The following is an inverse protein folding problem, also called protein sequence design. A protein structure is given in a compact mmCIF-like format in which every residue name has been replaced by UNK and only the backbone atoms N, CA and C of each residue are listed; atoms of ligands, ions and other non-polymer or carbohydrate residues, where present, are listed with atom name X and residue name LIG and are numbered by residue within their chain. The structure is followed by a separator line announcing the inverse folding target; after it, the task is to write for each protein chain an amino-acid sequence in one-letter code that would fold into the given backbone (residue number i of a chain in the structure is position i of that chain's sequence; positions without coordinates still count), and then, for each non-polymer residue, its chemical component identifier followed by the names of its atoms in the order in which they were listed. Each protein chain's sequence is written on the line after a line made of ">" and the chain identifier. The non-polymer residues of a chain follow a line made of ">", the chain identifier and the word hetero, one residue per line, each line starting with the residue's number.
data_IF_622470684902
#
_entry.id   IF_622470684902
#
_cell.length_a   1.000
_cell.length_b   1.000
_cell.length_c   1.000
_cell.angle_alpha   90.00
_cell.angle_beta   90.00
_cell.angle_gamma   90.00
#
_symmetry.space_group_name_H-M   'P 1'
#
loop_
_entity.id
_entity.type
_entity.pdbx_description
1 polymer ?
#
# COMPACT_ATOMS: atom_id res chain seq x y z
N UNK A 1 23.92 -5.08 29.30
CA UNK A 1 24.43 -5.34 28.05
C UNK A 1 23.57 -5.30 27.24
N UNK A 2 23.63 -4.01 26.38
CA UNK A 2 22.70 -4.40 25.13
C UNK A 2 23.42 -4.74 23.85
N UNK A 3 23.27 -6.15 23.64
CA UNK A 3 23.80 -6.63 22.44
C UNK A 3 22.67 -5.84 21.54
N UNK A 4 23.10 -5.20 20.85
CA UNK A 4 22.38 -4.97 19.23
C UNK A 4 22.55 -6.25 18.26
N UNK A 5 21.78 -6.96 18.44
CA UNK A 5 21.85 -8.23 17.56
C UNK A 5 21.94 -7.65 16.24
N UNK A 6 22.34 -7.43 15.61
CA UNK A 6 22.05 -7.35 13.77
C UNK A 6 21.86 -8.82 13.50
N UNK A 7 20.65 -9.01 13.72
CA UNK A 7 20.01 -9.72 13.22
C UNK A 7 20.39 -10.17 11.57
N UNK A 8 21.22 -10.39 11.33
CA UNK A 8 21.10 -10.94 9.39
C UNK A 8 20.21 -11.98 9.73
N UNK A 9 19.04 -10.99 8.97
CA UNK A 9 17.83 -11.72 8.49
C UNK A 9 18.17 -12.67 7.50
N UNK A 10 17.98 -13.81 7.38
CA UNK A 10 18.59 -14.76 6.01
C UNK A 10 17.84 -14.49 4.91
N UNK A 11 18.91 -13.67 4.03
CA UNK A 11 18.20 -13.92 2.43
C UNK A 11 17.58 -15.33 2.09
N UNK A 12 16.00 -15.10 2.15
CA UNK A 12 15.70 -16.66 1.52
C UNK A 12 14.29 -16.00 0.96
N UNK A 13 13.38 -17.22 0.84
CA UNK A 13 12.20 -16.82 -0.02
C UNK A 13 11.16 -16.09 0.87
N UNK A 14 11.32 -16.02 2.57
CA UNK A 14 10.52 -15.18 3.52
C UNK A 14 10.73 -14.17 3.21
N UNK A 15 11.38 -13.50 2.68
CA UNK A 15 12.01 -12.17 2.14
C UNK A 15 10.59 -11.57 1.23
N UNK A 16 10.52 -12.30 0.35
CA UNK A 16 9.46 -12.04 -0.72
C UNK A 16 7.94 -11.98 -0.53
N UNK A 17 7.61 -12.89 0.96
CA UNK A 17 6.33 -12.83 1.40
C UNK A 17 6.17 -11.38 2.39
N UNK A 18 7.28 -11.05 2.91
CA UNK A 18 7.71 -9.75 3.46
C UNK A 18 7.47 -8.30 2.62
N UNK A 19 8.04 -8.82 1.69
CA UNK A 19 7.85 -7.66 0.61
C UNK A 19 6.76 -7.19 0.17
N UNK A 20 5.93 -8.51 -0.23
CA UNK A 20 4.68 -7.99 -0.80
C UNK A 20 3.70 -8.18 0.11
N UNK A 21 3.59 -8.29 1.43
CA UNK A 21 2.81 -7.61 2.76
C UNK A 21 3.20 -5.82 3.13
N UNK A 22 4.47 -5.90 2.78
CA UNK A 22 4.49 -4.33 3.12
C UNK A 22 4.22 -3.87 2.05
N UNK A 23 3.96 -3.99 0.69
CA UNK A 23 3.86 -3.30 0.17
C UNK A 23 2.16 -3.25 0.10
N UNK A 24 1.12 -4.46 0.41
CA UNK A 24 -0.06 -4.53 0.71
C UNK A 24 -0.34 -3.25 1.38
N UNK A 25 0.21 -3.08 2.98
CA UNK A 25 0.13 -2.22 3.88
C UNK A 25 0.18 -1.24 3.52
N UNK A 26 1.08 -0.66 2.90
CA UNK A 26 1.56 0.47 2.00
C UNK A 26 0.04 1.10 1.50
N UNK A 27 -0.58 0.03 0.48
CA UNK A 27 -1.55 0.07 -0.24
C UNK A 27 -2.78 0.51 0.83
N UNK A 28 -3.09 -0.49 1.60
CA UNK A 28 -3.95 -0.22 2.65
C UNK A 28 -4.04 1.46 3.31
N UNK A 29 -2.87 1.92 3.58
CA UNK A 29 -2.76 3.05 4.33
C UNK A 29 -2.84 4.35 3.60
N UNK A 30 -2.74 3.93 2.16
CA UNK A 30 -3.09 4.73 1.36
C UNK A 30 -4.95 4.90 1.18
N UNK A 31 -5.13 3.87 0.62
CA UNK A 31 -6.83 4.00 0.74
C UNK A 31 -7.90 4.57 1.88
N UNK A 32 -7.23 4.16 3.17
CA UNK A 32 -7.39 5.20 4.28
C UNK A 32 -6.77 6.14 4.62
N UNK A 33 -6.27 7.13 3.91
CA UNK A 33 -6.01 8.04 3.80
C UNK A 33 -7.00 8.55 2.98
N UNK A 34 -7.10 8.49 1.53
CA UNK A 34 -8.09 8.74 0.70
C UNK A 34 -9.48 8.91 0.88
N UNK A 35 -9.85 7.74 1.95
CA UNK A 35 -11.33 7.65 2.11
C UNK A 35 -11.35 8.88 3.70
N UNK A 36 -10.63 8.66 4.04
CA UNK A 36 -10.51 10.17 5.05
C UNK A 36 -10.73 11.40 4.51
N UNK A 37 -9.51 11.62 3.77
CA UNK A 37 -9.68 13.40 3.07
C UNK A 37 -10.83 12.98 2.37
N UNK A 38 -11.77 12.23 2.03
CA UNK A 38 -13.05 12.14 1.15
C UNK A 38 -14.34 12.62 2.21
N UNK A 39 -14.23 11.81 2.97
CA UNK A 39 -15.07 12.00 4.31
C UNK A 39 -15.04 13.32 4.89
N UNK A 40 -13.96 14.15 5.10
CA UNK A 40 -13.62 15.47 5.41
C UNK A 40 -13.68 16.32 4.19
N UNK A 41 -13.64 15.91 3.17
CA UNK A 41 -14.63 16.97 1.82
C UNK A 41 -15.63 16.88 1.70
N UNK A 42 -16.58 15.93 1.83
CA UNK A 42 -18.07 15.52 2.29
C UNK A 42 -18.65 16.81 3.21
N UNK A 43 -17.56 16.43 4.48
CA UNK A 43 -18.71 17.04 5.71
C UNK A 43 -18.63 18.30 5.23
N UNK A 44 -17.09 19.07 4.82
CA UNK A 44 -16.58 20.58 4.17
C UNK A 44 -18.37 21.03 3.04
N UNK A 45 -18.38 19.86 2.02
CA UNK A 45 -19.25 20.16 1.17
C UNK A 45 -20.93 20.23 1.55
N UNK A 46 -21.25 19.44 2.60
CA UNK A 46 -22.28 19.16 3.54
C UNK A 46 -22.94 20.66 4.29
N UNK A 47 -21.67 21.22 5.07
CA UNK A 47 -21.74 22.14 5.86
C UNK A 47 -22.14 23.66 5.01
N UNK A 48 -21.56 23.46 3.56
CA UNK A 48 -21.52 24.90 2.64
C UNK A 48 -23.00 24.70 1.98
N UNK A 49 -23.53 23.54 2.22
CA UNK A 49 -24.67 22.86 1.00
C UNK A 49 -25.62 23.69 2.11
N UNK A 50 -25.49 23.27 3.35
CA UNK A 50 -26.32 23.80 4.80
C UNK A 50 -26.55 25.38 5.03
N UNK A 51 -25.63 26.09 4.48
CA UNK A 51 -25.41 27.48 4.33
C UNK A 51 -26.69 27.87 3.44
N UNK A 52 -28.02 28.41 4.56
CA UNK A 52 -28.87 29.02 3.18
C UNK A 52 -28.75 29.83 2.22
N UNK A 53 -29.27 30.04 1.27
CA UNK A 53 -29.06 31.17 -0.20
C UNK A 53 -30.44 31.51 -0.15
N UNK A 54 -30.97 31.80 1.06
CA UNK A 54 -32.19 32.82 1.06
C UNK A 54 -31.88 33.87 2.14
N UNK A 55 -31.82 35.24 1.53
CA UNK A 55 -31.83 36.40 1.98
C UNK A 55 -32.63 36.27 3.15
N UNK A 56 -32.70 36.88 4.34
CA UNK A 56 -31.47 37.06 4.92
C UNK A 56 -30.80 36.14 5.55
N UNK A 57 -29.34 35.59 5.43
CA UNK A 57 -28.79 34.48 5.91
C UNK A 57 -28.38 34.83 7.24
N UNK A 58 -28.89 35.74 7.85
CA UNK A 58 -28.91 36.05 9.80
C UNK A 58 -29.49 35.08 10.03
N UNK A 59 -30.08 34.33 9.80
CA UNK A 59 -31.47 33.47 10.69
C UNK A 59 -30.28 32.42 10.69
N UNK A 60 -29.66 31.86 10.13
CA UNK A 60 -29.30 30.35 10.36
C UNK A 60 -28.04 30.12 10.94
N UNK A 61 -27.88 31.17 11.46
CA UNK A 61 -26.41 30.99 12.00
C UNK A 61 -26.29 29.89 14.11
N UNK A 62 -27.67 30.39 13.59
CA UNK A 62 -28.04 29.53 15.57
C UNK A 62 -28.42 28.69 15.15
N UNK A 63 -28.91 27.98 14.08
CA UNK A 63 -29.02 26.54 14.07
C UNK A 63 -27.39 25.75 14.17
N UNK A 64 -26.74 26.45 14.44
CA UNK A 64 -25.37 25.92 15.01
C UNK A 64 -25.04 25.13 16.52
N UNK A 65 -26.33 25.12 16.79
CA UNK A 65 -26.12 24.55 18.10
C UNK A 65 -27.06 23.24 18.23
N UNK A 66 -27.70 22.74 17.28
CA UNK A 66 -28.90 21.95 16.97
C UNK A 66 -27.74 21.06 15.46
N UNK A 67 -27.38 21.82 14.88
CA UNK A 67 -26.49 20.80 14.31
C UNK A 67 -25.00 20.68 14.80
N UNK A 68 -25.03 19.39 15.00
CA UNK A 68 -23.75 18.70 15.16
C UNK A 68 -22.91 19.28 13.95
N UNK A 69 -22.18 20.17 14.09
CA UNK A 69 -20.93 20.15 13.09
C UNK A 69 -20.47 18.67 13.58
N UNK A 70 -20.10 18.24 12.14
CA UNK A 70 -19.77 16.86 11.91
C UNK A 70 -18.14 17.50 12.20
N UNK A 71 -17.40 17.44 13.49
CA UNK A 71 -16.44 17.96 13.89
C UNK A 71 -15.66 16.79 13.60
N UNK A 72 -14.63 17.22 12.92
CA UNK A 72 -13.45 16.11 12.46
C UNK A 72 -13.53 15.73 14.29
N UNK A 73 -13.98 14.24 14.41
CA UNK A 73 -13.66 13.75 15.73
C UNK A 73 -11.93 13.63 16.08
N UNK A 74 -11.30 13.30 15.22
CA UNK A 74 -9.36 13.60 15.43
C UNK A 74 -9.02 14.44 14.15
N UNK A 75 -8.63 15.53 14.61
CA UNK A 75 -8.52 16.37 13.23
C UNK A 75 -6.60 16.01 12.97
N UNK A 76 -5.89 15.62 13.60
CA UNK A 76 -4.48 15.03 13.87
C UNK A 76 -4.47 13.48 13.13
N UNK A 77 -6.07 12.89 13.09
CA UNK A 77 -5.42 11.44 12.24
C UNK A 77 -4.59 11.38 10.89
N UNK A 78 -5.36 12.11 10.23
CA UNK A 78 -4.54 12.15 8.76
C UNK A 78 -3.38 12.70 8.92
N UNK A 79 -2.49 13.30 9.90
CA UNK A 79 -1.64 13.83 9.81
C UNK A 79 -0.57 12.48 10.79
N UNK A 80 -1.26 11.83 11.45
CA UNK A 80 -0.88 10.24 12.11
C UNK A 80 -0.44 9.65 10.31
N UNK A 81 -1.65 8.77 9.95
CA UNK A 81 -2.02 8.17 9.16
C UNK A 81 -0.96 8.74 7.91
N UNK A 82 -0.57 9.70 7.49
CA UNK A 82 0.59 10.13 6.35
C UNK A 82 1.90 10.13 7.26
N UNK A 83 2.05 10.15 8.54
CA UNK A 83 3.46 9.56 9.30
C UNK A 83 3.43 8.14 9.16
N UNK A 84 2.38 7.70 9.33
CA UNK A 84 2.71 5.75 9.28
C UNK A 84 2.96 5.44 7.64
N UNK A 85 2.45 6.16 6.90
CA UNK A 85 2.34 6.12 5.60
C UNK A 85 3.87 5.90 5.25
N UNK A 86 4.80 6.86 5.08
CA UNK A 86 6.00 7.13 5.41
C UNK A 86 6.91 6.45 6.20
N UNK A 87 6.75 5.95 7.14
CA UNK A 87 7.28 4.77 8.09
C UNK A 87 7.00 3.83 7.13
N UNK A 88 5.40 3.23 6.53
CA UNK A 88 5.31 1.93 6.12
C UNK A 88 6.51 1.94 4.30
N UNK A 89 6.43 3.39 3.61
CA UNK A 89 6.96 3.37 2.58
C UNK A 89 8.31 2.91 2.46
N UNK A 90 9.19 3.46 3.76
CA UNK A 90 10.81 3.38 4.25
C UNK A 90 11.03 1.91 4.06
N UNK A 91 9.68 1.29 4.80
CA UNK A 91 9.82 -0.40 5.67
C UNK A 91 10.18 -0.84 4.51
N UNK A 92 9.28 -0.58 3.87
CA UNK A 92 9.06 -1.25 1.99
C UNK A 92 10.59 -1.45 1.02
N UNK A 93 10.76 0.04 1.21
CA UNK A 93 12.16 0.38 0.49
C UNK A 93 13.07 -0.38 0.78
N UNK A 94 13.62 -0.94 2.19
CA UNK A 94 14.44 -1.59 2.89
C UNK A 94 14.46 -3.00 2.68
N UNK A 95 13.40 -3.74 2.98
CA UNK A 95 12.51 -4.99 2.32
C UNK A 95 12.82 -4.95 0.99
N UNK A 96 12.79 -4.13 0.11
CA UNK A 96 13.19 -4.27 -1.65
C UNK A 96 14.57 -4.36 -1.60
N UNK A 97 15.54 -3.81 -0.92
CA UNK A 97 16.66 -3.69 -1.20
C UNK A 97 17.39 -5.48 -0.83
N UNK A 98 16.83 -6.18 0.43
CA UNK A 98 16.79 -7.32 0.33
C UNK A 98 16.44 -8.14 -0.29
N UNK A 99 14.99 -8.37 -1.11
CA UNK A 99 15.09 -9.00 -1.91
C UNK A 99 15.59 -9.03 -2.90
N UNK A 100 16.05 -7.57 -4.06
CA UNK A 100 17.02 -7.47 -4.48
C UNK A 100 18.33 -7.95 -4.39
N UNK A 101 18.83 -8.12 -3.47
CA UNK A 101 20.27 -8.51 -3.00
C UNK A 101 19.62 -10.09 -3.02
N UNK A 102 19.04 -10.84 -2.65
CA UNK A 102 18.39 -11.82 -2.78
C UNK A 102 18.08 -12.77 -4.09
N UNK A 103 17.68 -11.79 -4.48
CA UNK A 103 17.22 -12.44 -6.18
C UNK A 103 18.71 -12.24 -7.29
N UNK A 104 19.45 -12.11 -6.53
CA UNK A 104 21.23 -12.42 -6.82
C UNK A 104 21.36 -13.57 -6.78
N UNK A 105 20.87 -14.49 -6.04
CA UNK A 105 21.31 -15.78 -5.65
C UNK A 105 20.50 -16.71 -6.02
N UNK A 106 19.39 -16.53 -6.89
CA UNK A 106 18.47 -17.33 -7.64
C UNK A 106 18.83 -17.56 -8.99
N UNK A 107 18.37 -18.42 -9.87
CA UNK A 107 18.83 -18.31 -11.23
C UNK A 107 18.08 -17.39 -12.07
N UNK A 108 18.66 -16.84 -13.16
CA UNK A 108 18.08 -15.96 -13.36
C UNK A 108 16.69 -15.80 -14.72
N UNK A 109 16.41 -17.23 -14.80
CA UNK A 109 15.18 -17.02 -15.49
C UNK A 109 14.09 -16.97 -14.42
N UNK A 110 14.07 -17.27 -12.88
CA UNK A 110 13.68 -16.94 -12.11
C UNK A 110 13.93 -15.59 -11.24
N UNK A 111 14.87 -14.67 -11.27
CA UNK A 111 14.99 -13.43 -11.63
C UNK A 111 13.66 -13.04 -12.49
N UNK A 112 13.73 -13.19 -13.48
CA UNK A 112 12.79 -11.96 -14.47
C UNK A 112 10.97 -12.44 -14.04
N UNK A 113 10.92 -13.74 -13.66
CA UNK A 113 9.64 -14.04 -13.28
C UNK A 113 9.36 -13.36 -12.13
N UNK A 114 9.73 -13.43 -11.15
CA UNK A 114 9.84 -12.94 -9.82
C UNK A 114 9.82 -10.65 -10.46
N UNK A 115 10.50 -10.57 -10.68
CA UNK A 115 10.66 -9.08 -11.20
C UNK A 115 9.62 -8.88 -11.36
N UNK A 116 9.27 -9.22 -13.14
CA UNK A 116 7.99 -8.81 -13.77
C UNK A 116 6.30 -9.40 -12.77
N UNK A 117 6.12 -10.10 -12.43
CA UNK A 117 5.00 -10.50 -11.37
C UNK A 117 4.89 -9.63 -9.71
N UNK A 118 6.07 -9.10 -9.35
CA UNK A 118 5.80 -8.95 -7.75
C UNK A 118 6.66 -7.29 -7.98
N UNK A 119 7.11 -6.64 -8.52
CA UNK A 119 7.85 -5.79 -8.90
C UNK A 119 7.18 -5.21 -10.10
N UNK A 120 7.07 -5.00 -10.91
CA UNK A 120 5.71 -4.99 -11.93
C UNK A 120 4.84 -5.23 -11.80
N UNK A 121 4.07 -5.97 -10.93
CA UNK A 121 2.39 -6.28 -10.55
C UNK A 121 2.02 -7.00 -12.15
N UNK A 122 2.61 -7.40 -12.94
CA UNK A 122 2.10 -7.69 -14.50
C UNK A 122 1.23 -9.40 -13.95
N UNK A 123 0.18 -9.30 -14.75
CA UNK A 123 -0.71 -10.85 -14.81
C UNK A 123 0.18 -11.45 -15.25
N UNK A 124 0.03 -12.84 -14.93
CA UNK A 124 0.29 -14.13 -15.34
C UNK A 124 0.41 -14.53 -17.08
N UNK A 125 -0.62 -13.74 -17.19
CA UNK A 125 -0.41 -13.68 -19.08
C UNK A 125 0.36 -12.77 -19.27
N UNK A 126 0.86 -11.58 -18.94
CA UNK A 126 1.90 -10.65 -19.48
C UNK A 126 3.11 -10.97 -19.03
N UNK A 127 3.44 -12.01 -18.22
CA UNK A 127 4.52 -12.27 -17.20
C UNK A 127 5.59 -13.47 -18.80
N UNK A 128 4.00 -14.25 -18.94
CA UNK A 128 4.74 -15.24 -19.98
C UNK A 128 4.79 -14.37 -21.21
N UNK A 129 3.96 -13.59 -21.70
CA UNK A 129 4.65 -12.82 -23.25
C UNK A 129 5.88 -12.23 -23.25
N UNK A 130 6.39 -11.98 -21.82
CA UNK A 130 7.68 -11.16 -21.36
C UNK A 130 8.85 -12.22 -21.32
N UNK A 131 8.25 -13.65 -20.75
CA UNK A 131 9.58 -14.61 -21.02
C UNK A 131 9.50 -15.55 -22.34
N UNK A 132 9.01 -15.12 -23.18
CA UNK A 132 8.83 -15.95 -24.26
C UNK A 132 7.70 -16.63 -25.02
N UNK A 133 8.00 -16.68 -26.35
CA UNK A 133 6.84 -17.44 -27.21
C UNK A 133 6.14 -18.56 -26.67
N UNK A 134 7.02 -19.33 -26.10
CA UNK A 134 7.00 -20.78 -25.51
C UNK A 134 6.30 -21.18 -24.26
N UNK A 135 6.32 -19.48 -23.70
CA UNK A 135 5.92 -19.26 -22.11
C UNK A 135 3.86 -19.64 -21.98
N UNK A 136 3.74 -20.48 -21.48
CA UNK A 136 2.19 -20.13 -20.85
C UNK A 136 1.63 -19.45 -19.76
N UNK A 137 1.00 -18.65 -19.34
CA UNK A 137 0.37 -17.99 -18.12
C UNK A 137 0.46 -18.91 -16.86
N UNK A 138 0.09 -20.69 -17.21
CA UNK A 138 -0.19 -21.55 -16.00
C UNK A 138 1.35 -22.00 -16.37
N UNK A 139 1.81 -22.47 -17.09
CA UNK A 139 3.81 -23.11 -16.81
C UNK A 139 4.57 -22.16 -15.94
N UNK A 140 4.20 -20.52 -16.46
CA UNK A 140 4.85 -19.70 -15.56
C UNK A 140 4.65 -19.68 -14.29
N UNK A 141 3.41 -19.92 -13.93
CA UNK A 141 2.73 -19.81 -12.44
C UNK A 141 3.41 -21.16 -11.68
N UNK A 142 3.34 -22.13 -11.96
CA UNK A 142 3.88 -23.67 -12.25
C UNK A 142 5.27 -23.07 -11.67
N UNK A 143 5.95 -22.38 -12.51
CA UNK A 143 7.37 -22.77 -12.25
C UNK A 143 7.68 -21.61 -10.62
N UNK A 144 6.95 -20.78 -10.66
CA UNK A 144 6.90 -19.78 -9.63
C UNK A 144 6.20 -20.80 -8.29
N UNK A 145 5.49 -21.06 -8.33
CA UNK A 145 4.74 -21.96 -7.48
C UNK A 145 5.67 -22.64 -7.07
N UNK A 146 6.08 -23.89 -8.01
CA UNK A 146 7.18 -24.73 -7.34
C UNK A 146 8.14 -24.36 -6.77
N UNK A 147 9.36 -23.30 -6.99
CA UNK A 147 10.49 -22.65 -6.73
C UNK A 147 9.96 -21.93 -5.38
N UNK A 148 9.01 -21.87 -4.98
CA UNK A 148 8.47 -21.18 -3.74
C UNK A 148 7.77 -22.09 -2.29
N UNK A 149 7.75 -23.31 -3.28
CA UNK A 149 7.79 -24.46 -2.12
C UNK A 149 8.61 -25.46 -1.83
N UNK A 150 9.96 -25.06 -2.60
CA UNK A 150 11.32 -25.79 -2.66
C UNK A 150 11.94 -25.16 -1.29
N UNK A 151 12.27 -25.62 -0.62
CA UNK A 151 13.23 -25.63 0.91
C UNK A 151 14.40 -25.61 0.28
#
# INVERSE_FOLDING_TARGET
>A
QTKSRNEVIPLDKQILAQYIDACAQVEDTKKEILKLKKARKKIVQDTVKGSSHEFPYTAQTFHIEGLAYPVVKDPDELDRLEEILKERLQNAERIKHDVEAWLNTIPQRMQRIIRYKIFEELTWSEVAVRMGRKATADGVRMEYTNFMKEK
#
